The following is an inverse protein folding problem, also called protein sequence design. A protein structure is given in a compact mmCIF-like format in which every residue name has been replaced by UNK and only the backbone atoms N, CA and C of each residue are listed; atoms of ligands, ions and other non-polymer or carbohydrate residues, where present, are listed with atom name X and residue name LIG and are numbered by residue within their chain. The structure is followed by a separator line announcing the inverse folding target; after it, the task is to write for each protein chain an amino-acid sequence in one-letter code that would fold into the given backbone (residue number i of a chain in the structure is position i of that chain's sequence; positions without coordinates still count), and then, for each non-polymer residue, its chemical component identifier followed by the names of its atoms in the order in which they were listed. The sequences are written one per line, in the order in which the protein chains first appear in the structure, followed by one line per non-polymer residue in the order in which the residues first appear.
data_IF_879184216886
#
_entry.id   IF_879184216886
#
_cell.length_a   1.000
_cell.length_b   1.000
_cell.length_c   1.000
_cell.angle_alpha   90.00
_cell.angle_beta   90.00
_cell.angle_gamma   90.00
#
_symmetry.space_group_name_H-M   'P 1'
#
loop_
_entity.id
_entity.type
_entity.pdbx_description
1 polymer ?
#
# COMPACT_ATOMS: atom_id res chain seq x y z
N UNK A 1 13.43 4.67 17.81
CA UNK A 1 12.43 3.99 16.80
C UNK A 1 12.18 4.84 16.02
N UNK A 2 13.42 3.33 14.69
CA UNK A 2 13.71 3.32 13.45
C UNK A 2 12.75 3.17 12.56
N UNK A 3 12.69 3.91 11.80
CA UNK A 3 11.63 3.86 10.32
C UNK A 3 12.51 3.44 9.22
N UNK A 4 12.15 2.03 8.52
CA UNK A 4 12.67 1.66 7.48
C UNK A 4 11.92 2.10 6.12
N UNK A 5 12.42 2.44 5.25
CA UNK A 5 11.72 2.35 4.27
C UNK A 5 11.36 1.02 3.37
N UNK A 6 10.53 0.60 3.28
CA UNK A 6 10.06 -0.69 2.72
C UNK A 6 9.96 -0.30 1.25
N UNK A 7 9.29 0.91 0.35
CA UNK A 7 9.41 1.13 -0.95
C UNK A 7 9.36 2.76 -0.90
N UNK A 8 10.23 2.82 -2.13
CA UNK A 8 9.41 4.23 -2.58
C UNK A 8 9.42 4.74 -3.79
N UNK A 9 8.24 5.50 -4.61
CA UNK A 9 7.65 5.28 -6.13
C UNK A 9 7.09 3.89 -6.65
N UNK A 10 6.70 2.95 -5.51
CA UNK A 10 6.03 1.95 -5.73
C UNK A 10 4.39 2.42 -6.23
N UNK A 11 4.02 1.47 -7.34
CA UNK A 11 2.40 1.46 -7.67
C UNK A 11 1.62 0.96 -6.86
N UNK A 12 0.27 1.30 -6.77
CA UNK A 12 -0.34 0.19 -5.81
C UNK A 12 -0.33 -1.19 -5.93
N UNK A 13 -0.10 -1.92 -7.16
CA UNK A 13 -0.44 -3.34 -6.74
C UNK A 13 1.27 -3.52 -6.16
N UNK A 14 1.99 -3.06 -6.62
CA UNK A 14 3.70 -3.35 -5.24
C UNK A 14 3.85 -2.90 -4.55
N UNK A 15 3.18 -1.32 -3.95
CA UNK A 15 2.52 -1.40 -2.29
C UNK A 15 1.83 -3.01 -1.82
N UNK A 16 0.98 -3.08 -2.58
CA UNK A 16 -0.04 -4.31 -1.92
C UNK A 16 0.75 -5.61 -1.93
N UNK A 17 1.62 -5.96 -2.35
CA UNK A 17 2.34 -6.79 -2.27
C UNK A 17 3.55 -7.05 -1.14
N UNK A 18 4.28 -5.67 -0.77
CA UNK A 18 4.92 -5.35 0.24
C UNK A 18 4.17 -5.83 1.39
N UNK A 19 3.23 -5.15 1.15
CA UNK A 19 2.47 -5.30 2.41
C UNK A 19 1.80 -6.62 2.92
N UNK A 20 1.87 -8.15 2.19
CA UNK A 20 1.86 -8.97 2.05
C UNK A 20 2.36 -9.65 3.02
N UNK A 21 3.83 -9.25 2.90
CA UNK A 21 4.92 -9.60 4.26
C UNK A 21 5.38 -9.19 5.17
N UNK A 22 4.51 -7.96 5.61
CA UNK A 22 4.10 -7.01 6.69
C UNK A 22 3.34 -7.95 8.05
N UNK A 23 3.84 -8.06 9.21
CA UNK A 23 3.06 -8.41 10.54
C UNK A 23 1.93 -7.87 10.71
N UNK A 24 2.06 -6.63 10.59
CA UNK A 24 0.68 -5.71 10.82
C UNK A 24 0.59 -4.11 10.15
N UNK A 25 -0.64 -4.20 10.08
CA UNK A 25 -1.20 -3.25 9.11
C UNK A 25 -0.87 -1.60 9.99
N UNK A 26 -0.92 -1.83 11.40
CA UNK A 26 0.09 -0.71 12.33
C UNK A 26 1.43 -0.31 12.54
N UNK A 27 2.29 -1.38 11.83
CA UNK A 27 3.13 -1.17 12.17
C UNK A 27 4.20 -0.17 10.87
N UNK A 28 2.99 -0.20 9.96
CA UNK A 28 3.35 0.20 8.66
C UNK A 28 2.52 1.95 8.97
N UNK A 29 3.17 2.99 7.99
CA UNK A 29 2.88 4.32 7.13
C UNK A 29 3.10 4.26 5.79
N UNK A 30 2.07 4.57 5.26
CA UNK A 30 2.03 4.78 3.85
C UNK A 30 1.99 6.39 3.36
N UNK A 31 2.87 6.66 2.46
CA UNK A 31 2.27 7.68 1.77
C UNK A 31 1.88 7.90 0.59
N UNK A 32 1.13 8.51 -0.20
CA UNK A 32 1.02 8.86 -1.47
C UNK A 32 1.00 9.97 -1.97
N UNK A 33 1.75 10.48 -3.40
CA UNK A 33 1.80 11.63 -4.09
C UNK A 33 0.47 11.99 -4.74
N UNK A 34 -0.16 13.45 -4.33
CA UNK A 34 -1.19 13.51 -4.85
C UNK A 34 -0.66 14.41 -6.12
N UNK A 35 -1.39 14.48 -7.31
CA UNK A 35 -0.81 15.54 -7.98
C UNK A 35 -1.52 16.33 -8.29
N UNK A 36 -2.69 16.52 -8.01
CA UNK A 36 -3.90 17.53 -7.71
C UNK A 36 -2.80 18.67 -6.84
N UNK A 37 -2.45 19.00 -5.84
CA UNK A 37 -1.79 19.14 -4.91
C UNK A 37 -0.74 18.99 -4.34
N UNK A 38 0.11 18.43 -5.75
CA UNK A 38 1.76 18.55 -5.54
C UNK A 38 2.22 18.26 -4.23
N UNK A 39 1.82 16.75 -3.53
CA UNK A 39 2.03 17.13 -2.11
C UNK A 39 1.92 15.30 -1.89
N UNK A 40 2.78 15.02 -0.37
CA UNK A 40 2.54 13.82 -0.10
C UNK A 40 1.83 14.01 1.01
N UNK A 41 0.49 13.07 0.90
CA UNK A 41 -0.51 12.40 1.73
C UNK A 41 0.08 11.00 2.30
N UNK A 42 -0.28 10.98 4.04
CA UNK A 42 -0.34 10.36 4.70
C UNK A 42 -1.52 9.39 4.83
N UNK A 43 -1.64 8.18 4.11
CA UNK A 43 -3.01 7.91 4.23
C UNK A 43 -3.41 7.29 6.19
N UNK A 44 -4.56 7.70 5.82
CA UNK A 44 -5.09 7.18 7.23
C UNK A 44 -5.39 5.78 7.47
N UNK A 45 -5.26 5.33 8.84
CA UNK A 45 -5.36 3.75 9.19
C UNK A 45 -6.39 3.22 8.27
N UNK A 46 -7.73 3.61 7.98
CA UNK A 46 -8.71 3.03 7.73
C UNK A 46 -8.19 2.95 6.45
N UNK A 47 -7.87 3.95 5.53
CA UNK A 47 -7.34 4.09 4.14
C UNK A 47 -6.40 2.74 3.79
N UNK A 48 -5.19 2.76 4.73
CA UNK A 48 -3.98 1.85 5.03
C UNK A 48 -4.67 0.47 5.35
N UNK A 49 -5.67 0.33 6.42
CA UNK A 49 -6.46 -0.89 6.49
C UNK A 49 -7.37 -1.46 5.29
N UNK A 50 -7.99 -0.31 4.57
CA UNK A 50 -8.63 -0.80 3.50
C UNK A 50 -7.69 -1.23 1.61
N UNK A 51 -6.52 -0.95 1.70
CA UNK A 51 -5.56 -1.22 1.02
C UNK A 51 -5.06 -3.02 1.51
N UNK A 52 -4.83 -2.91 2.86
CA UNK A 52 -4.56 -4.03 3.45
C UNK A 52 -5.34 -5.30 3.00
N UNK A 53 -6.59 -4.96 3.25
CA UNK A 53 -7.50 -6.23 3.10
C UNK A 53 -8.03 -6.31 1.70
N UNK A 54 -7.17 -5.97 0.50
CA UNK A 54 -7.17 -6.16 -0.72
C UNK A 54 -6.04 -7.19 -1.15
N UNK A 55 -5.53 -7.25 -0.26
CA UNK A 55 -3.82 -8.59 -0.43
C UNK A 55 -4.71 -9.62 -0.50
N UNK A 56 -4.20 -10.60 -1.88
CA UNK A 56 -4.69 -11.57 -2.44
C UNK A 56 -5.65 -11.39 -2.93
N UNK A 57 -6.51 -10.47 -3.16
CA UNK A 57 -7.06 -9.86 -4.45
C UNK A 57 -6.51 -9.73 -5.94
N UNK A 58 -5.65 -8.95 -5.98
CA UNK A 58 -5.05 -8.27 -7.09
C UNK A 58 -4.51 -10.02 -7.77
N UNK A 59 -4.28 -11.01 -7.12
CA UNK A 59 -4.21 -11.96 -8.54
C UNK A 59 -5.33 -12.90 -9.10
N UNK A 60 -6.59 -12.75 -8.10
CA UNK A 60 -7.67 -13.12 -8.70
C UNK A 60 -8.17 -12.54 -10.05
N UNK A 61 -7.80 -10.93 -9.60
CA UNK A 61 -8.26 -9.61 -10.87
C UNK A 61 -7.36 -10.05 -12.18
N UNK A 62 -6.38 -10.55 -11.73
CA UNK A 62 -4.83 -10.54 -13.37
C UNK A 62 -5.35 -12.19 -13.78
N UNK A 63 -5.84 -13.16 -13.14
CA UNK A 63 -6.25 -14.59 -13.10
C UNK A 63 -7.59 -14.31 -13.88
N UNK A 64 -8.76 -13.58 -13.73
CA UNK A 64 -10.14 -13.27 -14.58
C UNK A 64 -9.76 -12.45 -15.75
N UNK A 65 -8.68 -11.78 -15.94
CA UNK A 65 -8.73 -10.95 -17.30
C UNK A 65 -7.70 -11.68 -18.18
N UNK A 66 -7.33 -12.51 -18.11
CA UNK A 66 -6.33 -13.63 -19.40
C UNK A 66 -7.31 -15.03 -19.72
#
# INVERSE_FOLDING_TARGET
MTREILAEGADTRTTVRLLEDVRSIVDVTIWVWQPETERWRMLTFDEARSLWDYRGRMDDAAARAG
#
